data_IF_944754378576
#
_entry.id   IF_944754378576
#
_cell.length_a   1.000
_cell.length_b   1.000
_cell.length_c   1.000
_cell.angle_alpha   90.00
_cell.angle_beta   90.00
_cell.angle_gamma   90.00
#
_symmetry.space_group_name_H-M   'P 1'
#
loop_
_entity.id
_entity.type
_entity.pdbx_description
1 polymer ?
#
# COMPACT_ATOMS: atom_id res chain seq x y z
N UNK A 1 5.04 20.42 -8.80
CA UNK A 1 4.76 21.57 -7.71
C UNK A 1 3.38 22.18 -7.89
N UNK A 2 2.42 22.05 -6.82
CA UNK A 2 0.74 22.68 -6.83
C UNK A 2 1.05 23.94 -5.92
N UNK A 3 1.00 24.82 -6.57
CA UNK A 3 0.58 26.22 -5.89
C UNK A 3 -1.21 26.57 -5.02
N UNK A 4 -1.38 26.87 -4.09
CA UNK A 4 -2.66 27.54 -3.96
C UNK A 4 -2.83 28.81 -3.36
N UNK A 5 -3.28 29.66 -4.06
CA UNK A 5 -3.72 30.82 -4.11
C UNK A 5 -4.46 31.06 -2.94
N UNK A 6 -4.48 32.40 -1.60
CA UNK A 6 -5.09 32.70 -1.08
C UNK A 6 -5.63 34.28 -1.11
N UNK A 7 -5.73 34.62 -0.64
CA UNK A 7 -6.44 36.46 -0.48
C UNK A 7 -6.68 36.32 1.07
N UNK A 8 -6.07 37.46 1.88
CA UNK A 8 -6.42 37.64 2.85
C UNK A 8 -6.05 38.86 3.54
N UNK A 9 -6.56 39.36 4.67
CA UNK A 9 -6.54 40.63 4.97
C UNK A 9 -5.26 41.38 4.69
N UNK A 10 -4.00 40.44 4.98
CA UNK A 10 -2.71 40.82 4.74
C UNK A 10 -2.21 41.24 3.07
N UNK A 11 -2.87 40.76 2.06
CA UNK A 11 -2.68 40.51 0.46
C UNK A 11 -2.99 38.78 0.08
N UNK A 12 -2.56 38.79 -0.74
CA UNK A 12 -1.98 37.70 -1.81
C UNK A 12 -1.01 36.73 -1.04
N UNK A 13 -1.38 34.51 -0.24
CA UNK A 13 -0.35 33.94 -0.18
C UNK A 13 -0.36 33.15 -0.93
N UNK A 14 0.66 32.97 -1.73
CA UNK A 14 1.04 31.98 -2.63
C UNK A 14 1.33 30.55 -1.36
N UNK A 15 0.57 29.34 -1.24
CA UNK A 15 1.26 28.28 -0.23
C UNK A 15 1.38 26.83 -1.23
N UNK A 16 2.25 26.69 -1.03
CA UNK A 16 2.83 25.05 -1.92
C UNK A 16 2.57 24.47 -0.91
N UNK A 17 1.42 22.79 -1.55
CA UNK A 17 1.23 21.53 -0.29
C UNK A 17 2.38 20.98 -0.09
N UNK A 18 3.83 21.36 -0.57
CA UNK A 18 4.84 20.31 0.07
C UNK A 18 5.04 21.45 0.99
N UNK A 19 5.32 22.61 1.21
CA UNK A 19 5.61 23.37 2.36
C UNK A 19 4.80 23.00 4.01
N UNK A 20 3.20 23.26 3.21
CA UNK A 20 2.33 23.16 4.64
C UNK A 20 2.65 21.08 5.25
N UNK A 21 2.93 20.64 3.92
CA UNK A 21 2.96 19.08 4.60
C UNK A 21 4.31 18.98 5.34
N UNK A 22 5.49 19.67 5.16
CA UNK A 22 6.73 19.94 5.77
C UNK A 22 6.52 20.50 6.94
N UNK A 23 6.07 21.19 6.66
CA UNK A 23 5.32 22.77 8.22
C UNK A 23 5.39 21.75 9.25
N UNK A 24 4.17 20.99 8.75
CA UNK A 24 3.16 20.04 9.50
C UNK A 24 4.01 18.67 10.50
N UNK A 25 4.86 18.63 9.47
CA UNK A 25 5.91 16.86 9.87
C UNK A 25 6.95 17.89 10.83
N UNK A 26 6.87 19.24 11.06
CA UNK A 26 8.62 19.46 12.36
C UNK A 26 7.89 19.44 13.67
N UNK A 27 6.11 19.15 13.84
CA UNK A 27 5.58 18.97 15.00
C UNK A 27 5.31 17.53 15.28
N UNK A 28 4.90 16.59 14.33
CA UNK A 28 4.93 15.24 14.17
C UNK A 28 5.52 14.63 15.05
N UNK A 29 5.22 13.20 15.82
CA UNK A 29 5.74 12.20 16.57
C UNK A 29 6.30 11.47 15.72
N UNK A 30 7.83 10.76 15.96
CA UNK A 30 8.14 9.80 15.13
C UNK A 30 7.58 8.96 14.53
N UNK A 31 6.43 8.14 15.20
CA UNK A 31 5.46 7.47 14.57
C UNK A 31 4.33 7.72 13.66
N UNK A 32 3.56 9.38 13.71
CA UNK A 32 3.06 9.70 12.85
C UNK A 32 3.88 10.43 11.97
N UNK A 33 2.97 10.69 10.41
CA UNK A 33 3.55 11.63 8.93
C UNK A 33 2.57 11.97 8.48
N UNK A 34 2.29 13.47 8.40
CA UNK A 34 1.61 13.94 7.33
C UNK A 34 2.10 13.54 6.01
N UNK A 35 1.73 12.58 5.20
CA UNK A 35 1.17 12.39 3.77
C UNK A 35 1.47 13.46 2.89
N UNK A 36 0.14 14.24 3.12
CA UNK A 36 -0.24 15.39 2.26
C UNK A 36 -0.61 16.12 2.92
N UNK A 37 -0.84 17.41 2.38
CA UNK A 37 -1.68 18.86 2.80
C UNK A 37 -2.55 19.19 1.41
N UNK A 38 -3.67 19.68 1.83
CA UNK A 38 -4.81 20.16 0.66
C UNK A 38 -5.47 21.51 1.47
N UNK A 39 -5.40 22.84 0.82
CA UNK A 39 -6.24 23.32 1.26
C UNK A 39 -7.24 23.61 0.64
N UNK A 40 -8.29 24.20 1.26
CA UNK A 40 -9.67 24.49 0.99
C UNK A 40 -9.85 25.64 0.76
N UNK A 41 -9.90 26.28 -0.62
CA UNK A 41 -9.52 27.75 -0.98
C UNK A 41 -10.88 28.87 -0.31
N UNK A 42 -12.35 28.35 -0.28
CA UNK A 42 -12.86 29.02 -0.52
C UNK A 42 -13.28 28.74 1.70
N UNK A 43 -12.82 28.27 2.27
CA UNK A 43 -13.17 27.73 3.65
C UNK A 43 -12.00 28.47 5.12
N UNK A 44 -10.68 29.01 3.92
CA UNK A 44 -9.48 28.87 4.61
C UNK A 44 -9.11 27.97 5.39
N UNK A 45 -9.59 26.01 5.00
CA UNK A 45 -9.27 25.16 5.54
C UNK A 45 -8.04 24.36 5.18
N UNK A 46 -7.06 24.36 5.77
CA UNK A 46 -6.10 23.05 5.72
C UNK A 46 -6.04 21.64 5.88
N UNK A 47 -6.97 21.00 5.05
CA UNK A 47 -6.90 19.24 5.45
C UNK A 47 -5.47 18.38 5.14
N UNK A 48 -5.11 18.27 6.64
CA UNK A 48 -3.72 17.30 6.61
C UNK A 48 -4.10 15.94 6.81
N UNK A 49 -3.55 14.83 6.02
CA UNK A 49 -4.05 13.64 5.93
C UNK A 49 -2.92 13.20 6.31
N UNK A 50 -2.56 12.70 7.81
CA UNK A 50 -1.79 12.10 8.90
C UNK A 50 -2.03 10.45 8.59
N UNK A 51 -1.02 10.14 8.28
CA UNK A 51 -0.81 8.37 8.78
C UNK A 51 -0.93 8.19 10.34
N UNK A 52 -1.26 7.20 10.73
CA UNK A 52 -1.32 6.77 12.10
C UNK A 52 -1.38 4.98 12.10
N UNK A 53 0.09 4.59 13.09
CA UNK A 53 -0.19 3.46 13.69
C UNK A 53 -1.33 3.06 13.97
N UNK A 54 -1.48 1.51 13.84
CA UNK A 54 -2.44 0.62 13.62
C UNK A 54 -3.66 1.08 15.03
N UNK A 55 -3.27 1.68 15.94
CA UNK A 55 -3.64 1.53 17.62
C UNK A 55 -3.40 2.72 17.42
N UNK A 56 -3.71 4.18 17.02
CA UNK A 56 -3.49 5.66 17.69
C UNK A 56 -4.36 6.08 18.71
N UNK A 57 -3.74 5.94 20.05
CA UNK A 57 -4.46 6.30 21.35
C UNK A 57 -5.41 8.30 20.64
N UNK A 58 -6.59 8.28 21.30
CA UNK A 58 -7.30 9.29 21.13
C UNK A 58 -6.90 10.54 21.73
N UNK A 59 -6.19 10.30 22.78
CA UNK A 59 -5.72 11.12 23.65
C UNK A 59 -4.55 12.01 22.47
N UNK A 60 -3.54 10.69 22.30
CA UNK A 60 -2.65 11.56 20.93
C UNK A 60 -2.96 12.59 19.88
N UNK A 61 -4.13 11.41 19.31
CA UNK A 61 -4.89 12.62 18.55
C UNK A 61 -5.16 13.77 18.50
N UNK A 62 -5.69 14.12 19.43
CA UNK A 62 -6.14 15.43 20.19
C UNK A 62 -5.19 16.24 19.92
N UNK A 63 -4.29 16.06 21.21
CA UNK A 63 -3.09 16.86 21.31
C UNK A 63 -2.60 17.21 19.86
N UNK A 64 -2.48 16.42 19.20
CA UNK A 64 -2.07 16.30 17.64
C UNK A 64 -2.51 17.22 17.01
N UNK A 65 -3.93 17.83 17.16
CA UNK A 65 -4.70 18.41 16.20
C UNK A 65 -4.66 19.43 17.34
N UNK A 66 -5.09 20.01 18.42
CA UNK A 66 -4.66 21.37 19.18
C UNK A 66 -3.10 21.92 18.65
N UNK A 67 -1.76 21.11 18.01
CA UNK A 67 -0.32 21.27 17.83
C UNK A 67 -0.73 21.92 16.41
N UNK A 68 -1.41 21.41 15.73
CA UNK A 68 -1.74 21.70 14.33
C UNK A 68 -1.85 23.27 14.67
N UNK A 69 -3.17 22.97 14.92
CA UNK A 69 -4.23 24.30 14.98
C UNK A 69 -3.41 25.50 15.92
N UNK A 70 -2.23 25.55 16.41
CA UNK A 70 -1.44 26.30 16.56
C UNK A 70 -0.73 27.03 15.85
N UNK A 71 0.11 25.78 15.16
CA UNK A 71 0.83 26.26 14.16
C UNK A 71 0.50 26.75 13.24
N UNK A 72 -0.64 26.53 12.62
CA UNK A 72 -1.48 27.02 11.26
C UNK A 72 -2.46 28.65 11.56
N UNK A 73 -2.25 28.94 13.35
CA UNK A 73 -3.48 30.31 13.60
C UNK A 73 -2.56 31.43 13.38
N UNK A 74 -1.58 31.46 13.31
CA UNK A 74 -0.72 32.68 12.86
C UNK A 74 -0.94 32.88 11.48
N UNK A 75 -1.26 31.55 10.48
CA UNK A 75 -1.37 31.81 9.28
C UNK A 75 -2.83 32.15 8.50
N UNK A 76 -3.75 32.41 10.31
CA UNK A 76 -5.51 32.38 9.59
C UNK A 76 -5.80 31.47 9.03
N UNK A 77 -5.51 29.82 9.24
CA UNK A 77 -5.58 28.81 8.82
C UNK A 77 -6.46 28.07 9.44
N UNK A 78 -7.79 27.38 9.10
CA UNK A 78 -8.47 26.77 10.13
C UNK A 78 -7.70 25.11 9.98
N UNK A 79 -7.52 24.15 10.79
CA UNK A 79 -6.59 23.02 10.23
C UNK A 79 -8.05 21.73 10.10
N UNK A 80 -7.88 20.88 9.40
CA UNK A 80 -8.66 19.72 9.51
C UNK A 80 -7.56 18.81 9.40
N UNK A 81 -8.09 17.58 10.48
CA UNK A 81 -6.69 16.10 9.96
C UNK A 81 -7.93 15.02 9.62
N UNK A 82 -7.18 14.51 8.57
CA UNK A 82 -7.91 13.40 8.07
C UNK A 82 -6.82 12.43 8.33
N UNK A 83 -7.34 11.23 9.09
CA UNK A 83 -6.92 10.12 9.37
C UNK A 83 -6.34 8.98 8.48
N UNK A 84 -5.15 8.19 8.21
CA UNK A 84 -5.18 7.39 7.02
C UNK A 84 -4.57 5.99 8.15
N UNK A 85 -4.85 4.99 7.77
CA UNK A 85 -3.93 4.10 8.40
C UNK A 85 -2.93 3.75 7.18
N UNK A 86 -1.60 3.82 7.88
CA UNK A 86 -0.20 2.82 7.33
C UNK A 86 -0.68 1.77 6.21
N UNK A 87 -1.08 2.08 4.97
CA UNK A 87 -0.81 1.31 4.07
C UNK A 87 0.70 0.68 3.95
N UNK A 88 0.86 -0.53 4.31
CA UNK A 88 2.68 -0.61 3.99
C UNK A 88 2.76 -0.54 2.56
N UNK A 89 3.81 0.48 3.03
CA UNK A 89 4.12 0.90 1.45
C UNK A 89 4.87 -0.60 1.03
N UNK A 90 4.46 -0.94 -0.41
CA UNK A 90 4.92 -1.97 -0.72
C UNK A 90 6.66 -1.75 -1.25
N UNK A 91 7.27 -2.21 -0.07
CA UNK A 91 8.67 -1.82 -0.16
C UNK A 91 9.70 -3.71 -1.00
N UNK A 92 9.19 -2.90 -2.60
CA UNK A 92 9.55 -4.35 -3.16
C UNK A 92 11.20 -4.49 -2.80
N UNK A 93 12.18 -3.59 -2.74
CA UNK A 93 13.57 -3.45 -2.26
C UNK A 93 13.87 -4.94 -0.89
N UNK A 94 13.22 -3.86 -0.18
CA UNK A 94 12.97 -4.97 1.65
C UNK A 94 12.84 -6.52 0.98
N UNK A 95 11.59 -6.21 0.55
CA UNK A 95 10.90 -7.78 0.05
C UNK A 95 12.00 -8.24 -0.70
N UNK A 96 12.75 -8.02 -1.51
CA UNK A 96 13.54 -8.64 -2.45
C UNK A 96 15.28 -8.92 -1.29
N UNK A 97 14.95 -8.32 -0.76
CA UNK A 97 16.43 -8.58 0.82
C UNK A 97 16.24 -9.45 1.82
N UNK A 98 14.56 -9.79 2.08
CA UNK A 98 14.31 -10.76 2.79
C UNK A 98 14.54 -12.40 2.49
N UNK A 99 13.79 -12.22 1.26
CA UNK A 99 13.55 -13.27 0.08
C UNK A 99 15.30 -14.21 0.12
N UNK A 100 16.36 -12.61 -0.57
CA UNK A 100 17.57 -13.53 -0.96
C UNK A 100 17.82 -14.17 0.10
N UNK A 101 17.67 -14.47 1.58
CA UNK A 101 17.98 -14.90 2.19
C UNK A 101 17.29 -16.47 2.62
N UNK A 102 16.41 -16.92 2.35
CA UNK A 102 16.09 -18.20 1.92
C UNK A 102 16.83 -18.59 1.05
N UNK A 103 17.58 -20.31 0.68
CA UNK A 103 17.83 -20.42 0.12
C UNK A 103 16.94 -21.25 -1.23
N UNK A 104 15.78 -21.18 -0.44
CA UNK A 104 14.11 -21.80 -1.71
C UNK A 104 14.35 -20.58 -2.58
N UNK A 105 14.95 -19.80 -2.29
CA UNK A 105 14.82 -18.53 -3.35
C UNK A 105 15.84 -19.00 -4.93
N UNK A 106 17.11 -18.93 -4.03
CA UNK A 106 18.27 -19.28 -5.17
C UNK A 106 18.41 -20.92 -5.72
N UNK A 107 17.30 -21.87 -5.04
CA UNK A 107 16.90 -22.98 -5.69
C UNK A 107 15.89 -22.63 -6.92
N UNK A 108 14.85 -21.72 -6.48
CA UNK A 108 13.73 -21.45 -7.45
C UNK A 108 14.65 -20.61 -8.82
N UNK A 109 15.68 -19.96 -8.68
CA UNK A 109 16.22 -18.71 -9.40
C UNK A 109 16.64 -19.91 -10.30
N UNK A 110 17.69 -20.82 -9.91
CA UNK A 110 17.81 -21.75 -10.64
C UNK A 110 17.96 -22.26 -11.45
N UNK A 111 16.25 -23.20 -10.65
CA UNK A 111 15.78 -24.04 -11.57
C UNK A 111 14.99 -23.32 -12.63
N UNK A 112 14.58 -21.81 -12.46
CA UNK A 112 14.23 -21.30 -13.89
C UNK A 112 15.24 -21.17 -14.65
N UNK A 113 16.60 -20.74 -14.25
CA UNK A 113 17.22 -20.90 -15.72
C UNK A 113 17.80 -22.00 -16.27
N UNK A 114 17.59 -22.87 -15.34
CA UNK A 114 18.01 -24.69 -15.84
C UNK A 114 17.18 -24.71 -17.24
N UNK A 115 15.72 -24.00 -16.83
CA UNK A 115 14.29 -24.61 -17.46
C UNK A 115 14.40 -23.62 -18.79
N UNK A 116 14.96 -22.98 -18.05
CA UNK A 116 15.13 -22.15 -19.45
C UNK A 116 16.26 -22.15 -20.64
N UNK A 117 17.37 -23.06 -20.05
CA UNK A 117 18.42 -23.85 -21.43
C UNK A 117 18.19 -24.55 -21.55
N UNK A 118 17.20 -25.53 -21.00
CA UNK A 118 16.54 -26.89 -21.53
C UNK A 118 15.57 -27.10 -22.34
N UNK A 119 14.73 -26.23 -21.98
CA UNK A 119 13.27 -26.21 -22.44
C UNK A 119 12.97 -25.10 -23.46
N UNK A 120 13.76 -23.94 -23.29
CA UNK A 120 13.48 -22.36 -23.72
C UNK A 120 12.65 -22.47 -23.45
N UNK A 121 12.24 -20.48 -23.85
CA UNK A 121 11.06 -19.48 -22.83
C UNK A 121 9.09 -20.34 -23.82
N UNK A 122 9.72 -21.55 -24.33
CA UNK A 122 8.16 -22.23 -24.90
C UNK A 122 7.77 -23.21 -24.04
N UNK A 123 8.94 -24.19 -23.78
CA UNK A 123 8.89 -24.72 -23.34
C UNK A 123 8.62 -24.68 -21.52
N UNK A 124 9.37 -23.91 -21.07
CA UNK A 124 8.98 -23.47 -19.74
C UNK A 124 7.45 -22.63 -19.33
N UNK A 125 7.16 -22.08 -20.37
CA UNK A 125 5.56 -21.87 -20.48
C UNK A 125 4.71 -22.89 -20.15
N UNK A 126 4.67 -24.06 -20.97
CA UNK A 126 4.23 -25.42 -21.03
C UNK A 126 4.43 -26.59 -19.45
N UNK A 127 5.74 -26.02 -18.86
CA UNK A 127 5.60 -26.50 -17.76
C UNK A 127 5.01 -26.10 -16.75
N UNK A 128 4.70 -24.75 -16.83
CA UNK A 128 3.86 -24.02 -15.92
C UNK A 128 2.36 -24.20 -15.69
N UNK A 129 2.17 -24.50 -17.27
CA UNK A 129 0.54 -24.68 -17.41
C UNK A 129 0.40 -26.15 -17.16
N UNK A 130 1.18 -26.88 -17.42
CA UNK A 130 1.28 -28.63 -16.70
C UNK A 130 1.24 -28.58 -14.89
N UNK A 131 2.19 -27.29 -14.41
CA UNK A 131 2.00 -27.68 -13.15
C UNK A 131 0.70 -27.06 -12.78
N UNK A 132 0.14 -26.00 -13.31
CA UNK A 132 -1.32 -25.48 -12.82
C UNK A 132 -2.24 -26.57 -12.64
N UNK A 133 -2.30 -27.27 -13.92
CA UNK A 133 -3.04 -28.64 -14.45
C UNK A 133 -3.04 -29.34 -12.69
N UNK A 134 -1.89 -30.00 -12.82
CA UNK A 134 -1.33 -31.08 -11.80
C UNK A 134 -1.74 -30.61 -10.40
N UNK A 135 -1.95 -29.03 -9.99
CA UNK A 135 -2.19 -28.62 -9.12
C UNK A 135 -3.70 -28.73 -8.76
N UNK A 136 -4.60 -28.27 -9.72
CA UNK A 136 -5.70 -28.65 -9.49
C UNK A 136 -6.33 -29.71 -9.89
N UNK A 137 -5.81 -30.82 -10.78
CA UNK A 137 -6.17 -31.97 -10.30
C UNK A 137 -5.46 -32.83 -8.92
N UNK A 138 -4.37 -32.29 -8.09
CA UNK A 138 -4.39 -32.93 -6.55
C UNK A 138 -5.14 -31.80 -5.54
N UNK A 139 -5.83 -30.64 -6.32
CA UNK A 139 -6.70 -29.94 -5.36
C UNK A 139 -8.06 -30.80 -5.25
N UNK A 140 -8.57 -31.49 -6.81
CA UNK A 140 -9.87 -32.14 -6.79
C UNK A 140 -9.69 -33.69 -6.27
N UNK A 141 -8.65 -34.27 -5.84
CA UNK A 141 -8.21 -35.51 -5.46
C UNK A 141 -8.48 -35.05 -4.07
N UNK A 142 -7.48 -33.98 -3.05
CA UNK A 142 -7.63 -33.89 -1.85
C UNK A 142 -9.16 -33.48 -1.47
N UNK A 143 -9.94 -32.73 -2.45
CA UNK A 143 -10.94 -32.24 -1.88
C UNK A 143 -12.34 -33.67 -2.12
N UNK A 144 -11.60 -35.05 -2.47
CA UNK A 144 -12.35 -35.77 -2.82
C UNK A 144 -13.98 -35.95 -4.08
N UNK A 145 -13.84 -34.61 -4.77
CA UNK A 145 -14.63 -34.25 -5.77
C UNK A 145 -14.35 -34.85 -6.91
N UNK A 146 -13.11 -35.75 -6.80
CA UNK A 146 -13.04 -36.04 -8.17
C UNK A 146 -13.77 -37.55 -8.49
N UNK A 147 -13.65 -38.60 -7.51
CA UNK A 147 -14.55 -39.71 -7.21
C UNK A 147 -16.48 -39.63 -7.47
N UNK A 148 -16.86 -38.24 -7.16
CA UNK A 148 -18.06 -37.60 -7.68
C UNK A 148 -18.41 -37.55 -8.90
N UNK A 149 -16.84 -36.77 -9.70
CA UNK A 149 -17.19 -36.44 -11.06
C UNK A 149 -17.51 -37.89 -11.63
N UNK A 150 -16.20 -38.61 -11.79
CA UNK A 150 -16.08 -40.24 -12.04
C UNK A 150 -17.00 -41.02 -11.97
N UNK A 151 -18.33 -41.07 -11.14
CA UNK A 151 -19.19 -41.49 -10.87
C UNK A 151 -20.36 -40.87 -11.50
N UNK A 152 -20.57 -39.92 -11.61
CA UNK A 152 -21.30 -38.79 -12.50
C UNK A 152 -21.68 -38.93 -13.42
N UNK A 153 -19.95 -39.10 -14.16
CA UNK A 153 -19.41 -39.52 -15.72
C UNK A 153 -19.95 -40.83 -16.00
N UNK A 154 -20.17 -41.55 -15.11
CA UNK A 154 -20.35 -43.64 -15.46
C UNK A 154 -21.47 -43.75 -15.23
N UNK A 155 -22.43 -42.92 -14.33
CA UNK A 155 -23.73 -43.18 -14.50
C UNK A 155 -24.65 -42.47 -15.90
N UNK A 156 -23.90 -41.51 -16.42
CA UNK A 156 -24.22 -41.07 -17.65
C UNK A 156 -24.34 -41.77 -18.98
N UNK A 157 -23.42 -42.65 -18.78
CA UNK A 157 -22.99 -43.50 -19.50
C UNK A 157 -23.50 -45.07 -20.07
N UNK A 158 -25.01 -45.67 -19.18
CA UNK A 158 -26.04 -46.17 -18.72
C UNK A 158 -27.32 -45.76 -20.06
#
# INVERSE_FOLDING_TARGET
MEYLWRRGKLGELWLSKEAITSLANTVMPPEYKAREATLQGDDNVANVIVVSPHSGDLAVKKELQDKLVNLFAPLGLKVKISWTSKEESFDAPALMNRLRKYPIFWGSVVAIIAGISQLGLKGLGLCILFGFIGWGIAGLVISGKLSDLFSSIMDRRH
#
